data_IF_723794099620
#
_entry.id   IF_723794099620
#
_cell.length_a   1.000
_cell.length_b   1.000
_cell.length_c   1.000
_cell.angle_alpha   90.00
_cell.angle_beta   90.00
_cell.angle_gamma   90.00
#
_symmetry.space_group_name_H-M   'P 1'
#
loop_
_entity.id
_entity.type
_entity.pdbx_description
1 polymer ?
#
# COMPACT_ATOMS: atom_id res chain seq x y z
N UNK A 1 -5.20 -21.08 -3.96
CA UNK A 1 -6.95 -20.97 -4.14
C UNK A 1 -6.67 -23.04 -3.10
N UNK A 2 -7.11 -22.38 -1.92
CA UNK A 2 -7.78 -24.42 -1.23
C UNK A 2 -8.39 -24.70 -2.41
N UNK A 3 -8.12 -26.03 -2.19
CA UNK A 3 -8.86 -27.02 -3.44
C UNK A 3 -9.92 -27.42 -2.43
N UNK A 4 -11.16 -28.50 -3.04
CA UNK A 4 -11.69 -28.76 -2.48
C UNK A 4 -11.58 -30.10 -1.91
N UNK A 5 -10.70 -31.37 -2.29
CA UNK A 5 -10.33 -32.22 -1.47
C UNK A 5 -10.03 -31.79 -0.39
N UNK A 6 -8.53 -30.72 -0.37
CA UNK A 6 -8.26 -30.48 0.93
C UNK A 6 -9.26 -29.97 2.05
N UNK A 7 -10.52 -29.04 1.72
CA UNK A 7 -11.22 -29.24 2.47
C UNK A 7 -12.36 -30.06 2.95
N UNK A 8 -12.90 -31.27 2.09
CA UNK A 8 -13.06 -31.73 2.49
C UNK A 8 -12.08 -33.34 3.16
N UNK A 9 -11.09 -32.93 2.94
CA UNK A 9 -10.09 -34.13 3.74
C UNK A 9 -9.66 -33.60 5.40
N UNK A 10 -9.80 -32.29 5.65
CA UNK A 10 -9.92 -31.91 7.40
C UNK A 10 -11.49 -32.27 7.57
N UNK A 11 -12.56 -31.69 6.79
CA UNK A 11 -13.80 -31.74 7.49
C UNK A 11 -14.33 -33.37 7.77
N UNK A 12 -13.88 -34.57 7.34
CA UNK A 12 -13.63 -36.38 7.45
C UNK A 12 -13.13 -36.25 8.50
N UNK A 13 -12.08 -35.66 9.25
CA UNK A 13 -11.33 -35.73 10.38
C UNK A 13 -11.75 -35.17 11.51
N UNK A 14 -13.02 -34.25 10.95
CA UNK A 14 -13.83 -33.89 12.21
C UNK A 14 -13.84 -32.57 13.05
N UNK A 15 -14.39 -32.07 13.94
CA UNK A 15 -14.70 -30.72 14.32
C UNK A 15 -13.51 -30.49 14.48
N UNK A 16 -12.60 -30.67 15.61
CA UNK A 16 -10.99 -30.45 15.97
C UNK A 16 -9.81 -30.04 14.62
N UNK A 17 -9.92 -30.76 13.72
CA UNK A 17 -9.42 -30.71 12.78
C UNK A 17 -9.86 -29.46 12.02
N UNK A 18 -10.99 -29.12 11.99
CA UNK A 18 -12.00 -28.05 11.43
C UNK A 18 -11.34 -26.91 12.02
N UNK A 19 -11.33 -26.68 13.40
CA UNK A 19 -10.92 -25.85 14.17
C UNK A 19 -9.48 -25.48 13.89
N UNK A 20 -8.21 -26.47 14.28
CA UNK A 20 -7.07 -26.56 14.05
C UNK A 20 -7.05 -25.81 12.62
N UNK A 21 -7.58 -26.29 11.47
CA UNK A 21 -7.37 -25.85 10.12
C UNK A 21 -7.65 -24.25 10.01
N UNK A 22 -8.90 -23.84 10.84
CA UNK A 22 -9.52 -22.33 11.07
C UNK A 22 -8.04 -21.69 11.50
N UNK A 23 -7.67 -21.72 12.63
CA UNK A 23 -6.38 -21.26 13.49
C UNK A 23 -5.37 -21.05 12.43
N UNK A 24 -5.01 -22.01 12.02
CA UNK A 24 -3.57 -21.86 10.63
C UNK A 24 -3.83 -20.83 9.76
N UNK A 25 -5.27 -20.97 9.20
CA UNK A 25 -5.31 -20.22 8.15
C UNK A 25 -5.18 -18.30 8.75
N UNK A 26 -5.67 -18.18 9.96
CA UNK A 26 -6.20 -17.05 10.66
C UNK A 26 -4.40 -16.10 10.80
N UNK A 27 -3.60 -17.23 11.25
CA UNK A 27 -2.31 -16.92 11.46
C UNK A 27 -1.62 -16.80 9.90
N UNK A 28 -1.88 -17.52 9.09
CA UNK A 28 -0.58 -17.33 8.05
C UNK A 28 -1.84 -15.94 7.21
N UNK A 29 -2.85 -15.64 7.22
CA UNK A 29 -3.36 -14.56 6.74
C UNK A 29 -2.81 -13.14 7.59
N UNK A 30 -2.49 -13.31 9.20
CA UNK A 30 -2.47 -12.23 9.77
C UNK A 30 -0.65 -12.07 9.52
N UNK A 31 0.03 -13.78 9.40
CA UNK A 31 1.70 -13.20 8.71
C UNK A 31 1.89 -12.00 7.41
N UNK A 32 0.88 -13.21 6.03
CA UNK A 32 0.71 -12.21 5.23
C UNK A 32 0.35 -10.75 5.25
N UNK A 33 -0.53 -9.97 6.63
CA UNK A 33 -0.79 -8.69 6.22
C UNK A 33 0.57 -8.18 7.07
N UNK A 34 1.08 -8.42 8.42
CA UNK A 34 2.44 -7.73 8.82
C UNK A 34 3.31 -7.59 7.43
N UNK A 35 3.46 -9.21 6.66
CA UNK A 35 4.27 -8.75 5.44
C UNK A 35 4.54 -7.50 4.66
N UNK A 36 3.17 -7.65 3.79
CA UNK A 36 2.30 -6.68 3.04
C UNK A 36 2.88 -5.44 3.59
N UNK A 37 2.70 -4.85 5.05
CA UNK A 37 2.45 -3.68 6.00
C UNK A 37 4.14 -3.53 5.79
N UNK A 38 4.90 -4.16 6.02
CA UNK A 38 6.58 -3.99 6.16
C UNK A 38 7.06 -3.63 4.58
N UNK A 39 6.16 -4.55 3.68
CA UNK A 39 6.99 -4.10 1.81
C UNK A 39 6.35 -3.22 1.98
N UNK A 40 4.99 -2.24 1.65
CA UNK A 40 4.65 -1.32 1.87
C UNK A 40 5.55 -0.19 2.57
N UNK A 41 5.83 -0.15 3.95
CA UNK A 41 7.07 0.85 4.59
C UNK A 41 8.41 0.84 3.82
N UNK A 42 8.86 -0.57 3.28
CA UNK A 42 10.11 -0.28 2.69
C UNK A 42 9.85 0.33 1.52
N UNK A 43 8.91 0.19 0.57
CA UNK A 43 8.67 1.00 -0.57
C UNK A 43 8.58 1.90 -0.74
N UNK A 44 7.65 2.87 0.72
CA UNK A 44 7.50 4.40 1.20
C UNK A 44 9.53 4.85 0.39
N UNK A 45 9.38 5.43 -0.71
CA UNK A 45 10.74 5.94 -0.46
C UNK A 45 10.22 7.63 -0.65
N UNK A 46 10.31 8.02 0.33
CA UNK A 46 10.49 9.90 0.24
C UNK A 46 11.28 10.54 -0.42
N UNK A 47 11.23 11.31 -1.55
CA UNK A 47 11.92 12.29 -2.50
C UNK A 47 11.73 13.55 -1.76
N UNK A 48 13.13 14.06 -1.07
CA UNK A 48 12.53 15.43 -0.98
C UNK A 48 13.22 16.07 -1.80
N UNK A 49 12.80 17.34 -2.67
CA UNK A 49 13.17 18.44 -3.65
C UNK A 49 13.32 19.43 -3.24
N UNK A 50 14.45 20.31 -3.13
CA UNK A 50 13.99 21.58 -2.51
C UNK A 50 14.48 22.41 -4.13
N UNK A 51 13.54 23.71 -4.58
CA UNK A 51 13.26 24.01 -5.46
C UNK A 51 13.15 25.32 -4.96
N UNK A 52 14.01 26.55 -6.25
CA UNK A 52 13.44 27.83 -5.77
C UNK A 52 12.83 28.62 -6.14
N UNK A 53 11.80 29.42 -5.46
CA UNK A 53 10.77 30.48 -5.60
C UNK A 53 10.24 30.20 -7.41
N UNK A 54 11.21 30.79 -8.15
CA UNK A 54 10.55 31.01 -9.43
C UNK A 54 10.06 29.54 -10.41
N UNK A 55 11.09 28.47 -9.96
CA UNK A 55 10.76 27.71 -10.40
C UNK A 55 9.59 26.41 -9.86
N UNK A 56 8.78 26.99 -9.05
CA UNK A 56 8.03 26.02 -8.08
C UNK A 56 6.82 25.41 -8.90
N UNK A 57 6.03 26.67 -9.28
CA UNK A 57 5.14 26.63 -10.44
C UNK A 57 5.38 25.75 -11.62
N UNK A 58 6.52 25.92 -12.44
CA UNK A 58 7.40 24.63 -13.63
C UNK A 58 7.38 23.21 -12.83
N UNK A 59 7.64 23.03 -11.78
CA UNK A 59 8.00 21.72 -11.05
C UNK A 59 6.32 21.24 -10.99
N UNK A 60 5.66 21.78 -10.58
CA UNK A 60 4.19 21.10 -10.26
C UNK A 60 3.68 20.78 -11.03
N UNK A 61 3.22 21.36 -12.65
CA UNK A 61 3.39 20.85 -14.15
C UNK A 61 3.89 19.63 -14.46
N UNK A 62 5.03 19.45 -13.91
CA UNK A 62 6.01 18.47 -13.99
C UNK A 62 5.57 17.46 -13.24
N UNK A 63 5.26 17.40 -12.37
CA UNK A 63 5.15 16.42 -10.81
C UNK A 63 3.50 16.15 -11.39
N UNK A 64 3.08 16.67 -12.08
CA UNK A 64 1.77 16.34 -12.01
C UNK A 64 1.39 15.27 -13.67
N UNK A 65 2.36 15.63 -14.47
CA UNK A 65 3.06 14.61 -15.63
C UNK A 65 3.46 13.37 -15.22
N UNK A 66 4.14 13.04 -13.97
CA UNK A 66 4.86 12.36 -13.35
C UNK A 66 3.88 11.25 -12.76
N UNK A 67 3.01 12.05 -12.17
CA UNK A 67 2.13 11.52 -11.58
C UNK A 67 0.77 11.18 -12.21
N UNK A 68 1.03 11.01 -13.44
CA UNK A 68 -0.20 10.89 -14.07
C UNK A 68 0.28 9.62 -14.92
N UNK A 69 1.50 9.39 -15.25
CA UNK A 69 2.37 8.15 -15.71
C UNK A 69 3.02 7.21 -14.97
N UNK A 70 3.12 7.72 -13.52
CA UNK A 70 3.27 6.49 -12.31
C UNK A 70 1.97 7.06 -11.35
N UNK A 71 1.09 6.57 -11.50
CA UNK A 71 -0.20 6.48 -10.24
C UNK A 71 0.53 6.22 -9.03
N UNK A 72 1.28 5.19 -8.67
CA UNK A 72 2.04 4.94 -7.37
C UNK A 72 2.91 6.20 -6.81
N UNK A 73 2.79 7.29 -7.64
CA UNK A 73 3.71 8.36 -6.60
C UNK A 73 2.53 9.28 -6.32
N UNK A 74 2.61 9.50 -5.18
CA UNK A 74 1.32 10.76 -4.40
C UNK A 74 2.30 11.96 -4.54
N UNK A 75 1.95 13.35 -4.55
CA UNK A 75 2.59 14.21 -4.24
C UNK A 75 2.12 14.13 -2.68
N UNK A 76 3.18 14.74 -2.56
CA UNK A 76 3.07 14.94 -0.52
C UNK A 76 3.37 16.92 -0.81
N UNK A 77 2.56 17.45 -0.67
CA UNK A 77 3.13 19.29 -0.68
C UNK A 77 3.13 19.42 0.41
N UNK A 78 4.31 20.21 1.16
CA UNK A 78 4.25 20.86 2.92
C UNK A 78 3.73 22.24 3.00
N UNK A 79 3.76 22.78 1.48
CA UNK A 79 3.54 24.22 1.36
C UNK A 79 2.22 24.66 0.94
N UNK A 80 0.90 23.67 0.80
CA UNK A 80 -0.26 23.63 0.60
C UNK A 80 -1.14 24.62 1.61
N UNK A 81 -0.81 25.65 2.09
CA UNK A 81 -1.08 26.09 3.63
C UNK A 81 -0.79 27.87 3.71
N UNK A 82 -0.11 28.34 3.03
CA UNK A 82 -0.38 30.00 3.53
C UNK A 82 -0.26 30.80 1.82
N UNK A 83 -1.53 30.90 1.36
CA UNK A 83 -1.57 31.92 0.44
C UNK A 83 -0.93 32.03 -0.87
N UNK A 84 -1.63 31.44 -1.98
CA UNK A 84 -1.70 32.08 -3.33
C UNK A 84 -3.03 32.27 -3.88
N UNK A 85 -3.70 33.62 -3.01
CA UNK A 85 -4.66 33.95 -4.19
C UNK A 85 -4.37 33.98 -5.33
N UNK A 86 -5.13 33.26 -6.65
CA UNK A 86 -4.76 33.55 -7.88
C UNK A 86 -5.70 35.12 -8.45
N UNK A 87 -4.79 35.86 -8.71
CA UNK A 87 -6.14 36.90 -9.84
C UNK A 87 -5.84 37.09 -10.76
#
# INVERSE_FOLDING_TARGET
>A
MLKKQEILAVYQKGPQAICDFVHQLDSQIQNLKERIEELENRSKKTLQIVINHPLQMVFVSLLQKVCENHPSVKPVASWATKDIHFI
#
